data_IF_878836745477
#
_entry.id   IF_878836745477
#
_cell.length_a   1.000
_cell.length_b   1.000
_cell.length_c   1.000
_cell.angle_alpha   90.00
_cell.angle_beta   90.00
_cell.angle_gamma   90.00
#
_symmetry.space_group_name_H-M   'P 1'
#
loop_
_entity.id
_entity.type
_entity.pdbx_description
1 polymer ?
#
# COMPACT_ATOMS: atom_id res chain seq x y z
N UNK A 1 -2.24 -13.62 -16.77
CA UNK A 1 -4.25 -13.69 -15.68
C UNK A 1 -4.25 -13.18 -14.79
N UNK A 2 -3.40 -12.54 -13.26
CA UNK A 2 -3.83 -11.95 -12.44
C UNK A 2 -2.66 -10.36 -12.63
N UNK A 3 -1.18 -11.02 -12.86
CA UNK A 3 -0.16 -9.92 -13.43
C UNK A 3 -0.86 -8.93 -14.04
N UNK A 4 -0.93 -9.62 -15.54
CA UNK A 4 -1.41 -9.05 -16.74
C UNK A 4 -2.71 -7.67 -16.54
N UNK A 5 -4.07 -7.98 -15.52
CA UNK A 5 -4.63 -7.54 -14.95
C UNK A 5 -3.85 -5.96 -14.39
N UNK A 6 -3.20 -6.82 -13.54
CA UNK A 6 -2.76 -5.32 -11.91
C UNK A 6 -1.68 -4.53 -13.35
N UNK A 7 -0.96 -4.79 -14.38
CA UNK A 7 0.11 -4.01 -15.08
C UNK A 7 -0.80 -3.57 -16.06
N UNK A 8 -1.99 -3.61 -16.61
CA UNK A 8 -2.38 -2.86 -17.05
C UNK A 8 -3.41 -1.80 -16.67
N UNK A 9 -3.69 -1.54 -15.22
CA UNK A 9 -4.25 -0.74 -14.54
C UNK A 9 -3.73 0.76 -14.14
N UNK A 10 -4.67 1.43 -15.03
CA UNK A 10 -4.72 3.28 -14.97
C UNK A 10 -5.74 3.57 -13.84
N UNK A 11 -5.13 4.36 -13.09
CA UNK A 11 -6.24 4.53 -12.09
C UNK A 11 -6.21 6.17 -11.31
N UNK A 12 -6.63 6.82 -12.72
CA UNK A 12 -6.65 8.55 -12.17
C UNK A 12 -5.29 8.83 -13.04
N UNK A 13 -4.91 8.30 -13.98
CA UNK A 13 -3.42 8.25 -14.78
C UNK A 13 -2.12 7.99 -13.71
N UNK A 14 -2.73 7.07 -12.56
CA UNK A 14 -1.59 6.11 -11.98
C UNK A 14 -1.58 4.75 -12.53
N UNK A 15 -0.35 4.66 -13.28
CA UNK A 15 0.43 3.30 -13.87
C UNK A 15 1.44 2.86 -12.79
N UNK A 16 1.45 1.45 -13.49
CA UNK A 16 2.62 0.73 -12.78
C UNK A 16 2.04 -0.03 -11.61
N UNK A 17 0.78 -0.36 -11.64
CA UNK A 17 0.74 -1.47 -10.42
C UNK A 17 0.65 -2.39 -10.79
N UNK A 18 0.68 -3.58 -9.75
CA UNK A 18 1.36 -5.20 -10.07
C UNK A 18 0.89 -5.88 -8.54
N UNK A 19 1.13 -6.92 -8.40
CA UNK A 19 0.87 -7.77 -7.22
C UNK A 19 1.54 -7.74 -6.40
N UNK A 20 1.16 -8.14 -5.17
CA UNK A 20 2.27 -8.05 -3.94
C UNK A 20 3.09 -8.83 -3.94
N UNK A 21 4.73 -8.64 -3.33
CA UNK A 21 5.75 -9.63 -3.70
C UNK A 21 5.45 -10.33 -1.87
N UNK A 22 5.88 -11.62 -2.37
CA UNK A 22 6.42 -12.26 -1.10
C UNK A 22 7.84 -12.36 -0.94
N UNK A 23 8.39 -12.66 0.08
CA UNK A 23 9.57 -12.75 0.42
C UNK A 23 10.08 -14.12 0.57
N UNK A 24 9.73 -15.17 0.31
CA UNK A 24 9.24 -16.82 0.13
C UNK A 24 9.07 -17.56 1.91
N UNK A 25 9.11 -16.77 2.51
CA UNK A 25 8.27 -17.48 4.11
C UNK A 25 7.34 -17.78 3.75
N UNK A 26 7.19 -19.46 4.12
CA UNK A 26 6.10 -20.33 4.45
C UNK A 26 5.72 -20.44 5.90
N UNK A 27 4.12 -20.13 5.84
CA UNK A 27 3.24 -20.23 6.91
C UNK A 27 2.89 -19.18 7.59
N UNK A 28 3.04 -18.94 8.99
CA UNK A 28 2.75 -17.44 9.75
C UNK A 28 3.60 -16.81 10.00
N UNK A 29 3.44 -15.73 10.00
CA UNK A 29 4.63 -14.45 11.02
C UNK A 29 5.58 -13.95 9.90
N UNK A 30 5.52 -14.35 8.06
CA UNK A 30 5.65 -14.20 7.08
C UNK A 30 5.49 -12.40 7.42
N UNK A 31 6.30 -11.41 7.35
CA UNK A 31 6.16 -10.07 7.98
C UNK A 31 7.16 -9.52 6.68
N UNK A 32 7.89 -10.03 6.27
CA UNK A 32 9.14 -9.25 4.74
C UNK A 32 7.89 -9.50 4.09
N UNK A 33 7.09 -10.18 3.56
CA UNK A 33 6.33 -10.16 2.45
C UNK A 33 5.27 -9.06 2.64
N UNK A 34 4.61 -8.35 1.41
CA UNK A 34 3.94 -6.76 1.00
C UNK A 34 2.69 -7.05 2.23
N UNK A 35 1.77 -8.24 1.75
CA UNK A 35 1.06 -8.85 2.72
C UNK A 35 1.03 -9.17 4.10
N UNK A 36 2.30 -9.67 4.10
CA UNK A 36 2.34 -10.01 5.52
C UNK A 36 2.33 -9.15 6.70
N UNK A 37 3.56 -7.83 5.82
CA UNK A 37 3.56 -6.72 6.48
C UNK A 37 2.44 -5.78 6.53
N UNK A 38 1.82 -6.20 5.58
CA UNK A 38 -0.11 -5.33 6.28
C UNK A 38 -0.84 -6.15 6.75
N UNK A 39 -0.76 -7.25 6.67
CA UNK A 39 -1.70 -7.94 7.73
C UNK A 39 -1.12 -7.46 8.83
N UNK A 40 0.72 -8.02 9.88
CA UNK A 40 0.69 -8.16 10.78
C UNK A 40 1.02 -6.81 11.44
N UNK A 41 2.03 -6.23 10.23
CA UNK A 41 2.74 -4.39 11.15
C UNK A 41 1.56 -3.72 11.18
N UNK A 42 0.95 -3.06 9.86
CA UNK A 42 -0.14 -1.99 9.72
C UNK A 42 -0.89 -2.56 10.20
N UNK A 43 -1.62 -3.38 9.94
CA UNK A 43 -3.26 -3.84 10.62
C UNK A 43 -3.33 -4.13 11.81
N UNK A 44 -1.59 -4.63 12.60
CA UNK A 44 -1.67 -5.47 13.58
C UNK A 44 -2.55 -6.71 14.27
N UNK A 45 -2.59 -7.36 13.15
CA UNK A 45 -3.18 -8.71 13.36
C UNK A 45 -2.45 -9.95 13.88
N UNK A 46 -2.84 -10.96 14.31
CA UNK A 46 -2.36 -12.12 14.81
C UNK A 46 -2.85 -13.34 13.76
N UNK A 47 -1.52 -14.15 13.81
CA UNK A 47 -2.01 -15.45 13.10
C UNK A 47 -3.03 -16.26 13.45
N UNK A 48 -3.76 -16.36 12.15
CA UNK A 48 -5.15 -17.37 12.71
C UNK A 48 -6.77 -16.27 12.98
N UNK A 49 -6.54 -14.96 12.81
CA UNK A 49 -7.14 -14.50 13.01
C UNK A 49 -6.98 -12.50 12.38
N UNK A 50 -8.12 -12.31 11.37
CA UNK A 50 -8.28 -11.08 10.87
C UNK A 50 -9.26 -10.20 11.82
N UNK A 51 -8.74 -9.69 12.65
CA UNK A 51 -9.30 -8.70 13.98
C UNK A 51 -9.65 -7.41 13.12
N UNK A 52 -8.36 -6.76 12.39
CA UNK A 52 -8.52 -5.58 11.76
C UNK A 52 -8.28 -5.46 10.45
N UNK A 53 -9.15 -4.81 9.93
CA UNK A 53 -9.02 -4.22 8.51
C UNK A 53 -8.93 -3.24 7.66
N UNK A 54 -9.90 -1.91 8.70
CA UNK A 54 -9.63 -0.56 8.52
C UNK A 54 -8.03 -0.44 7.85
N UNK A 55 -8.23 0.55 7.19
CA UNK A 55 -8.87 1.38 6.34
C UNK A 55 -9.86 0.46 5.11
N UNK A 56 -9.98 -0.77 5.07
CA UNK A 56 -9.84 -1.45 3.67
C UNK A 56 -11.09 -2.53 4.12
N UNK A 57 -12.45 -2.34 3.15
CA UNK A 57 -13.82 -3.03 3.39
C UNK A 57 -13.14 -3.83 2.16
N UNK A 58 -14.45 -5.05 2.10
CA UNK A 58 -14.24 -6.25 0.72
C UNK A 58 -13.19 -6.46 1.04
N UNK A 59 -12.75 -6.90 2.18
CA UNK A 59 -11.54 -8.46 2.17
C UNK A 59 -11.71 -9.88 2.13
N UNK A 60 -11.48 -10.10 0.65
CA UNK A 60 -11.40 -11.71 0.56
C UNK A 60 -10.52 -12.26 1.56
N UNK A 61 -10.73 -13.81 1.21
CA UNK A 61 -9.93 -14.97 1.88
C UNK A 61 -8.62 -14.99 1.27
N UNK A 62 -8.01 -14.71 -0.02
CA UNK A 62 -6.90 -15.22 -0.12
C UNK A 62 -6.30 -13.87 -1.42
N UNK A 63 -5.34 -13.94 -1.36
CA UNK A 63 -5.05 -12.80 -2.28
C UNK A 63 -3.40 -13.46 -3.39
N UNK A 64 -3.18 -13.33 -4.62
CA UNK A 64 -1.92 -13.85 -5.27
C UNK A 64 -0.76 -13.23 -4.84
N UNK A 65 0.33 -13.53 -4.77
CA UNK A 65 1.70 -12.41 -5.06
C UNK A 65 1.96 -12.72 -6.80
N UNK A 66 2.73 -11.80 -7.02
CA UNK A 66 3.61 -11.78 -7.60
C UNK A 66 4.93 -12.87 -7.84
N UNK A 67 5.27 -13.30 -6.92
CA UNK A 67 6.56 -14.26 -6.76
C UNK A 67 5.90 -15.47 -7.20
N UNK A 68 6.80 -16.17 -8.27
CA UNK A 68 6.48 -17.51 -8.29
C UNK A 68 7.43 -18.58 -7.52
N UNK A 69 6.64 -19.93 -7.24
CA UNK A 69 7.48 -21.08 -7.04
C UNK A 69 8.21 -21.45 -8.08
N UNK A 70 9.40 -21.81 -8.10
CA UNK A 70 10.87 -21.46 -8.33
C UNK A 70 10.97 -23.55 -8.80
N UNK A 71 11.21 -23.94 -7.93
CA UNK A 71 11.16 -25.71 -8.08
C UNK A 71 10.37 -26.41 -9.24
N UNK A 72 9.22 -25.36 -9.88
CA UNK A 72 8.06 -26.48 -10.27
C UNK A 72 7.15 -25.34 -11.21
N UNK A 73 7.33 -24.29 -11.39
CA UNK A 73 7.10 -23.20 -11.63
C UNK A 73 5.24 -23.26 -12.07
N UNK A 74 4.11 -23.95 -11.81
CA UNK A 74 3.11 -24.43 -12.03
C UNK A 74 2.72 -24.04 -10.73
N UNK A 75 3.16 -23.30 -9.50
CA UNK A 75 2.61 -23.10 -8.53
C UNK A 75 3.47 -21.15 -8.36
N UNK A 76 2.47 -20.72 -7.59
CA UNK A 76 2.99 -18.94 -7.48
C UNK A 76 2.66 -18.73 -5.71
N UNK A 77 3.01 -18.38 -4.98
CA UNK A 77 2.90 -17.92 -3.56
C UNK A 77 1.89 -16.77 -3.72
N UNK A 78 1.02 -17.13 -2.36
CA UNK A 78 -0.16 -15.98 -2.47
C UNK A 78 -0.35 -16.88 -0.25
N UNK A 79 -1.32 -14.89 -0.52
CA UNK A 79 -1.38 -14.63 1.46
C UNK A 79 -2.71 -15.12 1.47
N UNK A 80 -3.15 -16.00 2.81
CA UNK A 80 -4.68 -16.59 3.22
C UNK A 80 -4.31 -14.94 4.27
N UNK A 81 -5.30 -14.30 3.86
CA UNK A 81 -5.63 -12.79 4.54
C UNK A 81 -6.31 -13.11 5.99
N UNK A 82 -7.15 -14.39 5.73
CA UNK A 82 -8.08 -14.63 6.94
C UNK A 82 -7.48 -15.44 7.78
N UNK A 83 -6.19 -15.61 7.30
CA UNK A 83 -5.39 -16.33 8.61
C UNK A 83 -3.94 -15.54 9.00
N UNK A 84 -4.03 -15.34 8.02
CA UNK A 84 -2.43 -14.41 8.14
C UNK A 84 -1.31 -15.03 7.78
N UNK A 85 -1.26 -16.45 7.01
CA UNK A 85 -0.49 -17.81 6.50
C UNK A 85 -0.22 -16.78 4.87
N UNK A 86 1.27 -17.35 4.74
CA UNK A 86 1.76 -17.42 3.30
C UNK A 86 2.21 -18.93 3.11
N UNK A 87 1.63 -19.25 1.37
CA UNK A 87 2.08 -20.68 1.10
C UNK A 87 1.74 -20.27 -0.03
N UNK A 88 1.80 -21.38 -0.81
CA UNK A 88 2.38 -21.49 -2.68
C UNK A 88 0.81 -22.52 -2.97
N UNK A 89 0.39 -22.14 -4.16
CA UNK A 89 -0.85 -22.88 -4.80
C UNK A 89 -0.72 -22.97 -6.25
N UNK A 90 -1.32 -24.47 -6.87
CA UNK A 90 -1.11 -24.28 -8.25
C UNK A 90 -1.57 -22.85 -9.05
N UNK A 91 -1.34 -22.14 -9.83
CA UNK A 91 -2.02 -21.17 -10.58
C UNK A 91 -3.03 -21.23 -11.92
N UNK A 92 -3.99 -22.55 -11.77
CA UNK A 92 -4.87 -22.72 -12.37
C UNK A 92 -6.28 -22.73 -11.36
N UNK A 93 -5.90 -22.53 -9.91
CA UNK A 93 -6.63 -22.08 -9.14
C UNK A 93 -7.11 -20.47 -8.98
N UNK A 94 -8.40 -20.69 -8.65
CA UNK A 94 -9.09 -19.05 -8.52
C UNK A 94 -8.52 -18.55 -7.38
N UNK A 95 -7.79 -17.50 -7.39
CA UNK A 95 -7.58 -16.98 -5.70
C UNK A 95 -7.68 -15.69 -6.56
N UNK A 96 -8.24 -14.44 -5.32
CA UNK A 96 -8.35 -12.86 -5.78
C UNK A 96 -7.00 -12.68 -6.34
N UNK A 97 -6.95 -11.46 -6.34
CA UNK A 97 -5.82 -10.54 -6.66
C UNK A 97 -6.07 -8.88 -5.93
N UNK A 98 -4.75 -8.42 -5.44
CA UNK A 98 -4.64 -7.30 -4.97
C UNK A 98 -3.85 -6.37 -5.81
N UNK A 99 -4.42 -5.07 -6.06
CA UNK A 99 -3.11 -4.36 -6.70
C UNK A 99 -2.35 -3.37 -6.03
N UNK A 100 -1.17 -3.41 -5.78
CA UNK A 100 -0.53 -2.36 -5.31
C UNK A 100 0.01 -1.86 -6.24
N UNK A 101 1.01 -0.54 -5.28
CA UNK A 101 1.98 0.41 -6.49
C UNK A 101 2.97 0.95 -5.29
N UNK A 102 4.04 0.81 -5.82
CA UNK A 102 5.24 1.35 -5.33
C UNK A 102 5.09 3.09 -4.81
N UNK A 103 5.36 3.40 -4.23
CA UNK A 103 5.62 5.43 -3.53
C UNK A 103 3.85 5.60 -3.55
N UNK A 104 4.04 6.74 -2.69
CA UNK A 104 2.77 7.35 -2.68
C UNK A 104 1.45 7.85 -3.94
N UNK A 105 0.33 7.31 -3.88
CA UNK A 105 -0.50 7.07 -5.13
C UNK A 105 -1.47 8.20 -4.31
N UNK A 106 -1.68 9.67 -5.02
CA UNK A 106 -2.57 10.61 -4.84
C UNK A 106 -2.43 11.75 -3.99
N UNK A 107 -0.79 11.71 -3.84
CA UNK A 107 -0.13 13.09 -3.55
C UNK A 107 -0.21 14.31 -4.45
N UNK A 108 -1.54 14.51 -5.13
CA UNK A 108 -1.35 15.42 -5.41
C UNK A 108 -1.27 16.41 -4.69
N UNK A 109 -0.23 17.77 -5.12
CA UNK A 109 0.55 18.35 -4.13
C UNK A 109 -0.65 19.21 -3.54
N UNK A 110 -0.39 19.04 -1.82
CA UNK A 110 -1.28 19.78 -0.62
C UNK A 110 -0.91 20.97 -0.97
N UNK A 111 -1.99 21.96 -1.60
CA UNK A 111 -1.64 23.08 -1.80
C UNK A 111 -0.81 24.00 -0.43
N UNK A 112 0.46 24.43 -0.38
CA UNK A 112 0.52 25.01 1.14
C UNK A 112 -0.43 25.63 1.84
N UNK A 113 -0.74 25.54 3.14
CA UNK A 113 -2.10 26.12 3.72
C UNK A 113 -1.77 27.81 3.34
N UNK A 114 -2.78 28.59 3.03
CA UNK A 114 -2.52 30.28 2.72
C UNK A 114 -2.26 30.91 4.05
N UNK A 115 -1.92 29.83 4.89
CA UNK A 115 -1.21 30.35 5.92
C UNK A 115 0.14 30.65 6.34
N UNK A 116 1.08 29.36 5.39
CA UNK A 116 2.05 30.39 4.69
C UNK A 116 2.38 31.87 4.15
N UNK A 117 1.18 32.29 3.70
CA UNK A 117 1.29 33.26 2.62
C UNK A 117 0.33 33.98 3.60
N UNK A 118 -0.62 34.10 4.18
CA UNK A 118 -0.92 35.08 5.42
C UNK A 118 0.15 35.50 6.41
N UNK A 119 1.01 34.27 6.97
CA UNK A 119 1.93 34.41 8.32
C UNK A 119 2.97 35.44 7.36
N UNK A 120 3.91 35.01 5.95
CA UNK A 120 4.74 36.26 4.85
C UNK A 120 4.40 37.32 4.91
N UNK A 121 3.25 37.61 4.39
CA UNK A 121 2.39 38.53 4.16
C UNK A 121 2.20 39.31 5.85
N UNK A 122 1.65 39.33 6.28
CA UNK A 122 1.62 39.40 8.00
C UNK A 122 2.77 40.16 8.63
N UNK A 123 3.71 39.28 8.48
CA UNK A 123 5.41 39.55 9.50
C UNK A 123 6.02 40.86 8.33
N UNK A 124 6.04 40.55 6.82
CA UNK A 124 6.40 41.88 6.18
C UNK A 124 5.86 42.83 6.41
N UNK A 125 4.28 42.81 6.25
CA UNK A 125 3.32 43.88 7.06
C UNK A 125 3.98 44.68 8.30
N UNK A 126 4.08 43.88 9.16
CA UNK A 126 4.61 44.70 10.79
C UNK A 126 5.86 45.09 10.29
N UNK A 127 6.71 45.07 9.85
CA UNK A 127 8.03 45.13 9.65
C UNK A 127 8.44 47.02 8.72
N UNK A 128 7.08 46.63 7.35
CA UNK A 128 7.05 48.01 7.40
C UNK A 128 6.32 48.95 8.34
N UNK A 129 5.37 48.49 8.98
CA UNK A 129 4.82 49.89 9.82
C UNK A 129 5.83 49.95 11.28
N UNK A 130 6.61 49.19 11.80
CA UNK A 130 7.41 49.45 12.73
C UNK A 130 8.19 50.29 12.11
N UNK A 131 8.85 50.32 10.92
CA UNK A 131 9.43 51.42 9.75
C UNK A 131 9.43 52.83 10.15
N UNK A 132 7.77 53.14 10.25
CA UNK A 132 7.17 54.35 10.30
C UNK A 132 7.11 55.09 11.28
N UNK A 133 7.51 54.73 12.64
CA UNK A 133 7.30 55.14 13.70
C UNK A 133 8.68 55.56 14.09
N UNK A 134 9.64 55.65 13.93
CA UNK A 134 10.70 55.93 14.14
C UNK A 134 11.13 57.46 13.44
N UNK A 135 10.34 58.42 12.90
CA UNK A 135 10.62 59.73 12.61
C UNK A 135 9.76 60.61 13.36
#
# INVERSE_FOLDING_TARGET
MANSWAGNLDILGVTGWRLPNSDTCSGNNCTGSEMGDLFYNILGNSAGSLTNTSPFSNIMHSYWSATEYVPGGSTAWYFKIGNGEQTTNYKNFLIYAWAVHSGDVGTGVVPVPAAVWLFSSGLLGLLCFTRRKIS
#
